data_IF_916492544627
#
_entry.id   IF_916492544627
#
_cell.length_a   1.000
_cell.length_b   1.000
_cell.length_c   1.000
_cell.angle_alpha   90.00
_cell.angle_beta   90.00
_cell.angle_gamma   90.00
#
_symmetry.space_group_name_H-M   'P 1'
#
loop_
_entity.id
_entity.type
_entity.pdbx_description
1 polymer ?
#
# COMPACT_ATOMS: atom_id res chain seq x y z
N UNK A 1 26.92 -8.94 -21.33
CA UNK A 1 25.75 -9.34 -19.81
C UNK A 1 25.94 -8.13 -19.10
N UNK A 2 24.26 -7.63 -18.98
CA UNK A 2 24.04 -5.90 -18.78
C UNK A 2 24.33 -6.54 -17.17
N UNK A 3 24.72 -6.14 -16.14
CA UNK A 3 24.55 -6.31 -14.44
C UNK A 3 23.49 -5.44 -14.39
N UNK A 4 22.53 -5.67 -13.88
CA UNK A 4 21.67 -5.05 -13.11
C UNK A 4 22.17 -4.04 -12.09
N UNK A 5 22.39 -2.99 -12.07
CA UNK A 5 22.83 -1.96 -11.17
C UNK A 5 22.10 -2.08 -9.52
N UNK A 6 22.31 -2.20 -8.69
CA UNK A 6 22.06 -2.55 -7.71
C UNK A 6 21.27 -1.62 -7.03
N UNK A 7 21.52 -0.81 -7.11
CA UNK A 7 20.46 1.01 -7.09
C UNK A 7 19.08 0.57 -7.71
N UNK A 8 19.05 -0.33 -8.93
CA UNK A 8 17.46 -0.91 -9.49
C UNK A 8 16.64 -1.43 -8.53
N UNK A 9 17.32 -1.97 -7.57
CA UNK A 9 16.23 -3.18 -6.79
C UNK A 9 16.07 -2.14 -5.60
N UNK A 10 16.24 -1.51 -5.12
CA UNK A 10 15.65 -0.45 -4.10
C UNK A 10 14.79 0.42 -4.35
N UNK A 11 14.22 1.41 -5.12
CA UNK A 11 13.91 2.35 -6.06
C UNK A 11 12.76 1.29 -7.20
N UNK A 12 11.84 1.18 -6.91
CA UNK A 12 11.18 0.70 -7.37
C UNK A 12 9.85 1.85 -8.01
N UNK A 13 9.78 1.87 -9.37
CA UNK A 13 8.86 2.55 -9.95
C UNK A 13 7.33 2.63 -9.83
N UNK A 14 6.44 3.53 -9.63
CA UNK A 14 5.05 3.51 -9.51
C UNK A 14 4.77 3.36 -10.70
N UNK A 15 3.42 2.75 -10.95
CA UNK A 15 2.93 2.23 -12.37
C UNK A 15 2.22 3.47 -13.10
N UNK A 16 2.06 4.37 -11.94
CA UNK A 16 1.54 5.06 -12.33
C UNK A 16 1.96 6.38 -12.72
N UNK A 17 3.06 6.52 -13.94
CA UNK A 17 3.80 7.12 -14.66
C UNK A 17 3.27 7.17 -15.87
N UNK A 18 3.47 8.83 -16.19
CA UNK A 18 2.81 9.48 -17.83
C UNK A 18 3.74 9.36 -18.66
N UNK A 19 5.19 8.91 -18.01
CA UNK A 19 6.45 8.90 -18.92
C UNK A 19 7.26 7.90 -18.96
N UNK A 20 7.84 7.78 -20.15
CA UNK A 20 8.96 6.70 -19.78
C UNK A 20 9.65 6.43 -19.13
N UNK A 21 10.52 7.64 -18.60
CA UNK A 21 11.10 8.16 -17.40
C UNK A 21 10.65 7.92 -16.12
N UNK A 22 10.79 7.36 -15.14
CA UNK A 22 10.21 7.33 -13.90
C UNK A 22 10.85 7.79 -12.82
N UNK A 23 9.83 9.02 -12.99
CA UNK A 23 10.03 10.28 -11.56
C UNK A 23 9.35 10.42 -9.96
N UNK A 24 8.94 9.26 -10.01
CA UNK A 24 8.38 8.77 -8.46
C UNK A 24 8.50 7.72 -8.31
N UNK A 25 8.97 7.11 -7.43
CA UNK A 25 9.73 5.64 -6.94
C UNK A 25 9.17 5.78 -5.54
N UNK A 26 8.73 4.41 -5.41
CA UNK A 26 9.13 3.35 -3.63
C UNK A 26 10.35 3.18 -3.19
N UNK A 27 10.68 3.45 -2.05
CA UNK A 27 11.95 3.13 -1.78
C UNK A 27 11.56 2.20 -0.74
N UNK A 28 11.69 0.72 -1.65
CA UNK A 28 11.64 -0.38 -0.96
C UNK A 28 12.24 -0.72 0.36
N UNK A 29 13.44 -0.24 0.43
CA UNK A 29 14.32 -0.91 1.58
C UNK A 29 13.82 0.50 2.90
N UNK A 30 13.09 1.29 2.86
CA UNK A 30 12.58 2.09 4.08
C UNK A 30 12.04 1.43 4.88
N UNK A 31 11.72 2.49 6.18
CA UNK A 31 11.38 1.50 7.14
C UNK A 31 9.80 1.03 6.35
N UNK A 32 9.38 0.02 6.91
CA UNK A 32 8.05 -1.00 6.88
C UNK A 32 6.70 -0.24 7.19
N UNK A 33 6.88 0.16 8.52
CA UNK A 33 6.06 1.22 9.38
C UNK A 33 5.68 2.57 8.47
N UNK A 34 7.11 3.38 7.84
CA UNK A 34 6.56 4.43 6.99
C UNK A 34 6.13 4.25 5.27
N UNK A 35 6.42 3.21 5.25
CA UNK A 35 5.23 2.66 3.86
C UNK A 35 4.65 2.48 4.03
N UNK A 36 3.75 1.74 5.21
CA UNK A 36 2.50 1.69 5.53
C UNK A 36 1.95 2.61 5.88
N UNK A 37 2.32 3.89 6.37
CA UNK A 37 1.81 4.95 6.99
C UNK A 37 1.79 6.30 5.37
N UNK A 38 2.61 5.89 4.88
CA UNK A 38 2.50 6.54 3.21
C UNK A 38 1.25 5.93 2.42
N UNK A 39 1.07 4.37 2.30
CA UNK A 39 0.07 4.11 1.81
C UNK A 39 -1.36 4.29 2.32
N UNK A 40 -1.01 4.36 3.51
CA UNK A 40 -2.33 5.03 4.85
C UNK A 40 -3.13 5.92 3.96
N UNK A 41 -2.03 6.83 4.28
CA UNK A 41 -2.57 8.43 3.78
C UNK A 41 -2.79 8.31 2.84
N UNK A 42 -2.26 7.96 1.24
CA UNK A 42 -3.23 8.10 -0.25
C UNK A 42 -4.58 7.20 -0.03
N UNK A 43 -4.91 6.03 0.97
CA UNK A 43 -6.04 5.65 0.60
C UNK A 43 -6.65 6.10 1.26
N UNK A 44 -6.93 7.25 2.52
CA UNK A 44 -7.43 8.14 3.05
C UNK A 44 -7.93 9.67 2.25
N UNK A 45 -6.47 10.03 1.70
CA UNK A 45 -7.19 10.38 0.70
C UNK A 45 -7.96 10.29 -0.60
N UNK A 46 -7.78 9.50 -1.11
CA UNK A 46 -8.77 8.49 -1.95
C UNK A 46 -10.04 8.61 -1.05
N UNK A 47 -10.28 8.22 -0.32
CA UNK A 47 -11.63 7.87 0.52
C UNK A 47 -12.17 9.28 0.76
N UNK A 48 -11.38 10.25 1.47
CA UNK A 48 -11.90 11.37 1.05
C UNK A 48 -12.45 11.91 0.12
N UNK A 49 -11.55 12.19 -1.08
CA UNK A 49 -12.19 12.43 -2.17
C UNK A 49 -13.38 11.91 -2.89
N UNK A 50 -13.55 10.53 -2.71
CA UNK A 50 -14.72 10.08 -3.24
C UNK A 50 -16.01 10.60 -2.26
N UNK A 51 -15.73 10.30 -1.26
CA UNK A 51 -16.99 10.93 -0.21
C UNK A 51 -17.32 12.62 -0.82
N UNK A 52 -16.49 13.17 -1.46
CA UNK A 52 -16.27 14.88 -1.91
C UNK A 52 -17.52 14.25 -2.99
N UNK A 53 -16.56 13.63 -3.91
CA UNK A 53 -16.93 13.10 -5.51
C UNK A 53 -18.33 12.94 -5.14
N UNK A 54 -18.86 11.83 -4.64
CA UNK A 54 -20.30 11.64 -4.15
C UNK A 54 -21.08 12.99 -3.81
N UNK A 55 -20.91 13.24 -2.87
CA UNK A 55 -21.61 14.60 -2.07
C UNK A 55 -22.06 15.92 -3.42
N UNK A 56 -20.63 16.09 -4.70
CA UNK A 56 -20.64 16.96 -5.37
C UNK A 56 -21.82 16.41 -6.72
N UNK A 57 -21.84 15.23 -7.31
CA UNK A 57 -22.45 14.55 -8.02
C UNK A 57 -24.09 14.54 -7.88
N UNK A 58 -24.45 14.90 -6.59
CA UNK A 58 -25.93 15.03 -6.50
C UNK A 58 -26.36 16.93 -6.50
N UNK A 59 -25.17 17.44 -6.33
CA UNK A 59 -24.92 19.71 -6.00
C UNK A 59 -24.80 20.22 -6.70
N UNK A 60 -23.50 19.91 -7.83
CA UNK A 60 -23.49 20.91 -8.66
C UNK A 60 -22.02 21.27 -9.35
N UNK A 61 -21.65 19.59 -9.39
CA UNK A 61 -20.47 19.56 -9.99
C UNK A 61 -20.66 19.74 -11.78
N UNK A 62 -19.33 20.54 -12.73
CA UNK A 62 -19.32 20.73 -13.86
C UNK A 62 -19.06 19.16 -13.82
N UNK A 63 -19.82 18.77 -15.65
CA UNK A 63 -19.49 17.61 -15.37
C UNK A 63 -17.56 17.04 -16.32
N UNK A 64 -17.20 18.27 -16.52
CA UNK A 64 -15.63 18.38 -16.74
C UNK A 64 -14.99 17.83 -14.93
N UNK A 65 -15.51 18.23 -14.17
CA UNK A 65 -14.59 18.49 -12.95
C UNK A 65 -14.36 16.37 -12.44
N UNK A 66 -15.55 15.80 -13.40
CA UNK A 66 -15.54 14.29 -12.67
C UNK A 66 -14.66 13.65 -13.62
N UNK A 67 -14.23 14.02 -14.71
CA UNK A 67 -13.05 13.20 -15.11
C UNK A 67 -11.54 13.81 -14.10
N UNK A 68 -11.32 14.59 -13.79
CA UNK A 68 -10.07 15.00 -13.27
C UNK A 68 -10.35 14.68 -12.03
N UNK A 69 -11.10 14.31 -10.81
CA UNK A 69 -11.60 13.86 -10.06
C UNK A 69 -10.89 12.33 -9.77
N UNK A 70 -12.09 11.30 -11.02
CA UNK A 70 -11.72 9.99 -11.22
C UNK A 70 -10.30 9.71 -11.58
N UNK A 71 -9.38 10.86 -12.22
CA UNK A 71 -8.02 10.68 -12.32
C UNK A 71 -7.47 10.72 -10.98
N UNK A 72 -7.64 11.63 -10.28
CA UNK A 72 -7.34 11.79 -9.05
C UNK A 72 -7.53 10.72 -8.36
N UNK A 73 -8.61 10.03 -8.07
CA UNK A 73 -9.02 8.78 -7.36
C UNK A 73 -8.29 7.80 -7.58
N UNK A 74 -8.10 7.43 -9.23
CA UNK A 74 -7.22 6.22 -9.75
C UNK A 74 -5.47 6.39 -9.44
N UNK A 75 -5.27 7.79 -8.95
CA UNK A 75 -3.56 7.74 -9.13
C UNK A 75 -3.33 7.20 -7.62
N UNK A 76 -4.56 8.10 -6.38
CA UNK A 76 -4.00 7.64 -5.00
C UNK A 76 -4.13 6.40 -4.43
N UNK A 77 -5.50 6.16 -5.24
CA UNK A 77 -5.57 4.22 -5.22
C UNK A 77 -4.71 3.34 -5.69
N UNK A 78 -4.44 3.32 -6.86
CA UNK A 78 -2.85 2.85 -7.44
C UNK A 78 -1.99 2.44 -6.28
N UNK A 79 -1.32 4.16 -6.05
CA UNK A 79 -0.35 4.61 -5.19
C UNK A 79 -0.18 3.60 -4.10
N UNK A 80 -1.14 3.90 -3.52
CA UNK A 80 -2.05 3.26 -1.97
C UNK A 80 -1.93 1.70 -2.30
N UNK A 81 -2.20 0.94 -3.05
CA UNK A 81 -2.18 0.19 -3.45
C UNK A 81 -0.44 -0.46 -3.38
N UNK A 82 0.17 0.00 -4.37
CA UNK A 82 1.38 -0.54 -4.73
C UNK A 82 2.67 -0.53 -3.24
N UNK A 83 2.20 0.85 -2.32
CA UNK A 83 2.90 0.78 -0.94
C UNK A 83 2.74 -0.29 0.26
N UNK A 84 1.06 -0.72 -0.33
CA UNK A 84 0.62 -1.85 0.92
C UNK A 84 1.59 -3.16 0.60
N UNK A 85 1.70 -3.41 -1.22
CA UNK A 85 2.29 -5.00 -1.76
C UNK A 85 3.67 -4.30 -1.10
N UNK A 86 4.54 -3.73 -0.89
CA UNK A 86 5.91 -3.47 -0.38
C UNK A 86 5.27 -3.17 1.10
N UNK A 87 5.28 -2.75 2.01
CA UNK A 87 4.75 -3.32 3.36
C UNK A 87 4.67 -4.60 3.72
N UNK A 88 3.47 -4.95 2.62
CA UNK A 88 3.57 -6.42 3.31
C UNK A 88 4.29 -7.69 3.09
N UNK A 89 4.70 -7.27 2.64
CA UNK A 89 6.36 -7.87 1.90
C UNK A 89 7.57 -7.78 3.21
N UNK A 90 7.32 -7.07 3.93
CA UNK A 90 8.67 -6.59 4.84
C UNK A 90 8.04 -6.54 6.04
N UNK A 91 6.89 -6.13 6.44
CA UNK A 91 6.83 -6.47 7.73
C UNK A 91 6.51 -7.83 8.35
N UNK A 92 7.13 -8.33 9.61
CA UNK A 92 6.85 -9.70 10.04
C UNK A 92 5.56 -10.35 9.73
N UNK A 93 5.95 -11.56 9.31
CA UNK A 93 4.31 -12.67 9.18
C UNK A 93 4.22 -12.82 10.72
N UNK A 94 2.94 -12.37 10.58
CA UNK A 94 2.36 -12.58 12.49
C UNK A 94 2.52 -14.32 12.17
N UNK A 95 3.22 -14.88 12.34
CA UNK A 95 3.39 -16.17 13.69
C UNK A 95 2.66 -15.82 14.50
N UNK A 96 1.08 -15.91 14.30
CA UNK A 96 0.31 -16.48 15.78
C UNK A 96 0.99 -17.20 16.19
N UNK A 97 1.65 -17.14 17.72
CA UNK A 97 2.35 -17.60 18.83
C UNK A 97 1.14 -19.51 18.90
N UNK A 98 1.72 -20.22 18.20
CA UNK A 98 1.38 -21.73 18.54
C UNK A 98 1.38 -21.89 20.21
N UNK A 99 0.44 -21.59 20.88
CA UNK A 99 -0.02 -21.69 22.42
C UNK A 99 0.59 -23.62 22.67
N UNK A 100 1.56 -23.63 23.19
CA UNK A 100 1.78 -24.53 23.43
C UNK A 100 0.82 -25.43 24.79
N UNK A 101 -0.49 -25.56 24.22
CA UNK A 101 -1.59 -26.40 25.32
C UNK A 101 -0.45 -27.83 25.22
N UNK A 102 0.13 -27.94 26.24
CA UNK A 102 0.97 -29.96 26.53
C UNK A 102 0.52 -29.31 28.01
N UNK A 103 -0.95 -29.58 28.49
CA UNK A 103 -1.69 -30.26 29.88
C UNK A 103 -0.63 -31.72 29.96
N UNK A 104 0.40 -31.43 31.41
CA UNK A 104 0.99 -32.84 31.71
C UNK A 104 -0.25 -33.13 33.49
N UNK A 105 -0.78 -34.23 33.23
CA UNK A 105 -1.04 -34.60 34.75
C UNK A 105 -0.55 -36.19 34.66
N UNK A 106 -0.23 -35.86 36.04
CA UNK A 106 0.81 -37.15 36.76
C UNK A 106 -0.22 -38.60 36.60
N UNK A 107 1.19 -39.45 36.29
CA UNK A 107 1.19 -40.42 37.41
C UNK A 107 0.54 -42.02 37.74
N UNK A 108 1.02 -42.88 36.99
CA UNK A 108 0.79 -44.22 37.60
C UNK A 108 2.11 -44.85 37.73
N UNK A 109 2.38 -45.24 38.62
CA UNK A 109 3.42 -46.45 39.22
C UNK A 109 3.08 -47.50 40.09
N UNK A 110 2.89 -48.51 39.67
CA UNK A 110 2.34 -50.16 40.02
C UNK A 110 0.76 -50.29 40.18
#
# INVERSE_FOLDING_TARGET
MNNPDPLTNRYRPLRTSYSDTPVLVIDTEADPHEILDAARQRICAASDLLETLYCLCFKQADASDIPNIVSALYLLTQDGHELLEVARQRLPKTTASRCPCGSEPAREKR
#
